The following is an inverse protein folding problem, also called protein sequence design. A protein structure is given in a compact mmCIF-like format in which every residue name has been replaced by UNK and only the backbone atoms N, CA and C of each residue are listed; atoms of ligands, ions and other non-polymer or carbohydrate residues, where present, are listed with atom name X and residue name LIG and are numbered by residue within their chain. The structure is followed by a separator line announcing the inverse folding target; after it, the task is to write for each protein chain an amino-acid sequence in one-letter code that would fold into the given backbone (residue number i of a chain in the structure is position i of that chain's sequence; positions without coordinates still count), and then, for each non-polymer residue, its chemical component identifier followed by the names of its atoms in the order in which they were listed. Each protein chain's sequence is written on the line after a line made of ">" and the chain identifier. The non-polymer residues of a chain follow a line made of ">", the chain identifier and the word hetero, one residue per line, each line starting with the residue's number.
data_IF_196215973908
#
_entry.id   IF_196215973908
#
_cell.length_a   1.000
_cell.length_b   1.000
_cell.length_c   1.000
_cell.angle_alpha   90.00
_cell.angle_beta   90.00
_cell.angle_gamma   90.00
#
_symmetry.space_group_name_H-M   'P 1'
#
loop_
_entity.id
_entity.type
_entity.pdbx_description
1 polymer ?
#
# COMPACT_ATOMS: atom_id res chain seq x y z
N UNK A 1 -12.88 27.96 10.04
CA UNK A 1 -11.79 27.27 11.16
C UNK A 1 -11.84 25.89 11.04
N UNK A 2 -12.81 24.93 10.70
CA UNK A 2 -12.21 23.60 10.57
C UNK A 2 -11.17 23.00 9.70
N UNK A 3 -11.76 23.67 8.77
CA UNK A 3 -10.50 23.69 7.19
C UNK A 3 -9.14 23.72 7.39
N UNK A 4 -9.20 25.65 7.98
CA UNK A 4 -8.10 26.16 8.21
C UNK A 4 -6.88 25.17 8.87
N UNK A 5 -7.63 24.59 10.02
CA UNK A 5 -7.08 23.25 11.07
C UNK A 5 -6.36 22.28 10.53
N UNK A 6 -7.24 21.82 9.48
CA UNK A 6 -6.86 20.19 8.55
C UNK A 6 -5.54 20.84 7.56
N UNK A 7 -5.86 21.91 7.00
CA UNK A 7 -4.41 22.05 6.19
C UNK A 7 -3.32 22.46 7.05
N UNK A 8 -3.47 23.50 8.49
CA UNK A 8 -2.59 23.59 8.98
C UNK A 8 -1.55 21.82 9.35
N UNK A 9 -2.83 21.25 10.20
CA UNK A 9 -2.24 19.62 10.26
C UNK A 9 -1.60 19.08 9.53
N UNK A 10 -2.19 18.60 7.81
CA UNK A 10 -1.48 17.92 6.27
C UNK A 10 -0.21 18.70 6.23
N UNK A 11 -0.19 19.77 6.14
CA UNK A 11 1.31 20.70 5.90
C UNK A 11 2.11 20.51 7.06
N UNK A 12 1.95 20.38 8.36
CA UNK A 12 2.27 19.89 9.99
C UNK A 12 3.24 18.47 9.58
N UNK A 13 2.17 17.41 9.00
CA UNK A 13 2.81 16.42 8.99
C UNK A 13 3.53 16.22 7.99
N UNK A 14 3.24 16.72 5.87
CA UNK A 14 4.10 16.77 5.73
C UNK A 14 5.58 17.43 6.00
N UNK A 15 5.43 18.75 6.43
CA UNK A 15 6.94 19.25 6.71
C UNK A 15 7.29 17.90 7.13
N UNK A 16 6.92 17.68 8.29
CA UNK A 16 7.51 17.16 9.82
C UNK A 16 8.42 15.68 9.09
N UNK A 17 7.27 15.03 8.39
CA UNK A 17 7.82 13.75 7.41
C UNK A 17 8.77 14.37 6.45
N UNK A 18 8.89 15.31 5.63
CA UNK A 18 10.10 15.64 4.66
C UNK A 18 11.16 15.83 5.44
N UNK A 19 11.13 16.62 6.70
CA UNK A 19 12.33 16.75 7.33
C UNK A 19 12.96 15.71 8.23
N UNK A 20 12.17 15.15 8.80
CA UNK A 20 12.44 13.54 9.02
C UNK A 20 13.39 12.39 7.88
N UNK A 21 12.20 12.42 7.16
CA UNK A 21 13.27 11.74 5.63
C UNK A 21 14.29 12.56 5.32
N UNK A 22 14.88 13.68 5.11
CA UNK A 22 15.76 14.46 4.78
C UNK A 22 17.21 13.99 5.53
N UNK A 23 16.88 13.85 7.28
CA UNK A 23 17.76 13.53 8.05
C UNK A 23 18.29 12.31 8.38
N UNK A 24 17.13 11.67 8.15
CA UNK A 24 17.35 9.86 8.83
C UNK A 24 18.86 8.95 7.66
N UNK A 25 18.88 9.43 6.65
CA UNK A 25 19.83 8.58 6.04
C UNK A 25 21.07 9.31 6.09
N UNK A 26 21.30 10.88 6.61
CA UNK A 26 22.19 11.58 6.89
C UNK A 26 22.98 11.30 8.06
N UNK A 27 22.20 10.66 9.12
CA UNK A 27 22.68 9.97 10.69
C UNK A 27 23.69 9.08 10.02
N UNK A 28 23.43 8.08 8.56
CA UNK A 28 24.72 7.31 8.73
C UNK A 28 26.13 8.25 7.76
N UNK A 29 27.23 7.85 8.49
CA UNK A 29 28.38 8.25 8.27
C UNK A 29 28.54 7.41 6.30
N UNK A 30 27.65 6.89 5.75
CA UNK A 30 28.19 6.52 4.49
C UNK A 30 27.64 7.50 3.09
N UNK A 31 28.72 7.63 2.29
CA UNK A 31 28.75 8.05 1.31
C UNK A 31 27.89 7.59 0.52
N UNK A 32 26.41 7.78 0.22
CA UNK A 32 25.67 6.94 -0.96
C UNK A 32 26.39 6.30 -2.29
N UNK A 33 26.86 7.69 -2.92
CA UNK A 33 27.97 7.79 -4.29
C UNK A 33 28.89 6.75 -3.96
N UNK A 34 29.76 7.00 -3.16
CA UNK A 34 30.78 6.07 -3.13
C UNK A 34 30.69 4.82 -2.79
N UNK A 35 29.51 4.17 -2.24
CA UNK A 35 29.07 2.60 -2.31
C UNK A 35 28.87 2.39 -3.32
N UNK A 36 27.85 3.06 -4.19
CA UNK A 36 27.59 2.65 -5.37
C UNK A 36 28.70 2.28 -6.56
N UNK A 37 29.54 3.67 -6.49
CA UNK A 37 30.55 3.13 -7.57
C UNK A 37 31.85 2.53 -6.94
N UNK A 38 31.81 1.90 -5.42
CA UNK A 38 32.48 1.13 -5.33
C UNK A 38 32.35 -0.03 -5.41
N UNK A 39 30.54 -0.57 -5.69
CA UNK A 39 29.82 -1.82 -5.70
C UNK A 39 30.31 -2.50 -7.68
N UNK A 40 30.36 -1.07 -7.93
CA UNK A 40 30.28 -1.09 -10.37
C UNK A 40 31.73 -1.32 -9.77
N UNK A 41 33.18 -1.22 -8.88
CA UNK A 41 34.47 -1.08 -9.17
C UNK A 41 34.44 -2.65 -8.72
N UNK A 42 34.15 -3.49 -8.45
CA UNK A 42 34.07 -4.81 -7.49
C UNK A 42 33.78 -5.09 -8.67
N UNK A 43 33.07 -4.76 -9.75
CA UNK A 43 31.91 -5.93 -11.27
C UNK A 43 33.32 -5.50 -12.01
N UNK A 44 34.33 -4.95 -11.65
CA UNK A 44 35.40 -4.72 -12.68
C UNK A 44 35.36 -3.03 -13.50
N UNK A 45 34.58 -2.12 -13.08
CA UNK A 45 34.44 -1.16 -13.95
C UNK A 45 35.84 -0.08 -13.60
N UNK A 46 36.22 0.23 -12.35
CA UNK A 46 37.10 1.42 -12.30
C UNK A 46 38.11 1.05 -11.61
N UNK A 47 39.32 1.75 -11.97
CA UNK A 47 40.61 2.11 -11.26
C UNK A 47 40.07 3.13 -9.73
N UNK A 48 40.97 2.63 -8.71
CA UNK A 48 40.93 3.35 -7.23
C UNK A 48 41.30 4.61 -7.58
N UNK A 49 41.58 4.96 -8.66
CA UNK A 49 41.82 6.55 -8.83
C UNK A 49 40.83 7.45 -9.74
N UNK A 50 40.10 6.56 -10.19
CA UNK A 50 38.54 6.62 -11.13
C UNK A 50 37.75 7.16 -10.09
N UNK A 51 37.43 5.86 -9.22
CA UNK A 51 36.80 6.15 -8.11
C UNK A 51 36.54 7.57 -7.23
N UNK A 52 37.25 7.93 -6.71
CA UNK A 52 37.78 9.07 -6.28
C UNK A 52 36.99 10.14 -7.04
N UNK A 53 37.51 10.62 -8.27
CA UNK A 53 37.20 11.75 -9.21
C UNK A 53 35.56 11.50 -9.77
N UNK A 54 34.67 10.53 -9.74
CA UNK A 54 33.66 9.91 -10.46
C UNK A 54 32.63 10.50 -8.82
N UNK A 55 33.27 9.85 -7.52
CA UNK A 55 32.36 10.14 -6.39
C UNK A 55 32.75 11.65 -6.04
N UNK A 56 33.67 12.40 -5.90
CA UNK A 56 33.73 14.43 -6.24
C UNK A 56 32.84 14.59 -7.09
N UNK A 57 33.37 14.16 -8.83
CA UNK A 57 32.24 14.89 -9.66
C UNK A 57 30.37 14.69 -9.45
N UNK A 58 29.70 13.80 -9.25
CA UNK A 58 28.92 13.22 -8.52
C UNK A 58 28.16 14.04 -7.26
N UNK A 59 28.98 13.76 -6.13
CA UNK A 59 29.07 14.79 -5.03
C UNK A 59 28.78 16.10 -5.44
N UNK A 60 29.50 16.82 -6.26
CA UNK A 60 29.26 18.48 -7.02
C UNK A 60 28.07 18.41 -7.79
N UNK A 61 27.35 17.62 -8.31
CA UNK A 61 26.14 17.23 -9.14
C UNK A 61 25.07 17.27 -8.41
N UNK A 62 25.00 16.48 -7.10
CA UNK A 62 23.77 16.29 -6.11
C UNK A 62 24.16 17.03 -4.61
N UNK A 63 25.17 18.28 -5.18
CA UNK A 63 24.79 18.90 -4.07
C UNK A 63 25.74 18.66 -2.56
N UNK A 64 25.95 17.47 -2.37
CA UNK A 64 26.14 16.42 -1.43
C UNK A 64 27.59 17.36 -0.35
N UNK A 65 27.94 18.00 -1.17
CA UNK A 65 29.27 19.12 -1.06
C UNK A 65 28.78 19.76 0.23
N UNK A 66 28.23 20.77 -0.18
CA UNK A 66 27.65 21.87 0.77
C UNK A 66 26.87 21.44 1.89
N UNK A 67 27.05 22.47 3.17
CA UNK A 67 26.94 22.52 4.37
C UNK A 67 25.44 22.16 4.39
N UNK A 68 25.13 21.20 5.55
CA UNK A 68 23.94 20.41 5.72
C UNK A 68 22.63 20.59 5.64
N UNK A 69 22.73 22.61 5.85
CA UNK A 69 21.73 23.51 6.13
C UNK A 69 21.36 23.92 4.62
N UNK A 70 22.45 24.15 3.88
CA UNK A 70 22.10 24.17 2.69
C UNK A 70 21.60 23.43 1.34
N UNK A 71 21.64 22.47 1.78
CA UNK A 71 20.93 20.69 1.51
C UNK A 71 20.07 20.95 1.77
N UNK A 72 19.58 20.51 2.76
CA UNK A 72 18.45 21.30 3.46
C UNK A 72 17.22 22.25 2.48
N UNK A 73 17.94 23.10 2.72
CA UNK A 73 16.96 24.54 1.83
C UNK A 73 17.05 23.90 0.20
N UNK A 74 17.87 23.56 -0.35
CA UNK A 74 18.10 23.22 -1.36
C UNK A 74 16.79 22.12 -2.02
N UNK A 75 16.87 20.76 -1.04
CA UNK A 75 15.81 19.75 -1.15
C UNK A 75 14.45 20.13 -0.88
N UNK A 76 13.92 21.15 -0.28
CA UNK A 76 12.99 21.45 0.15
C UNK A 76 12.29 22.71 -0.57
N UNK A 77 13.24 23.70 -1.89
CA UNK A 77 13.00 24.00 -2.79
C UNK A 77 12.35 23.19 -3.82
N UNK A 78 13.09 22.00 -3.83
CA UNK A 78 12.94 21.06 -4.82
C UNK A 78 11.40 20.16 -4.65
N UNK A 79 11.18 19.84 -3.28
CA UNK A 79 9.58 20.16 -2.78
C UNK A 79 8.87 20.57 -3.46
N UNK A 80 9.44 21.92 -3.39
CA UNK A 80 7.70 23.08 -3.21
C UNK A 80 8.10 23.38 -5.30
N UNK A 81 9.03 22.94 -5.58
CA UNK A 81 8.84 22.84 -7.15
C UNK A 81 8.00 21.49 -7.63
N UNK A 82 8.14 20.10 -6.73
CA UNK A 82 8.30 18.83 -7.52
C UNK A 82 8.53 18.24 -8.15
N UNK A 83 10.54 18.97 -7.92
CA UNK A 83 11.40 18.47 -8.27
C UNK A 83 12.67 17.79 -7.71
N UNK A 84 12.12 16.18 -7.48
CA UNK A 84 12.92 15.55 -6.73
C UNK A 84 13.88 14.58 -7.36
N UNK A 85 14.32 15.65 -8.59
CA UNK A 85 16.11 15.13 -8.61
C UNK A 85 15.69 13.63 -9.64
N UNK A 86 16.70 13.05 -9.84
CA UNK A 86 17.24 11.91 -10.71
C UNK A 86 17.62 10.95 -9.30
N UNK A 87 17.71 9.36 -10.25
CA UNK A 87 17.64 8.43 -9.21
C UNK A 87 19.40 7.98 -9.03
N UNK A 88 19.92 8.03 -8.53
CA UNK A 88 21.56 8.03 -8.29
C UNK A 88 21.55 5.95 -8.69
N UNK A 89 21.00 5.21 -8.65
CA UNK A 89 21.19 3.83 -8.79
C UNK A 89 20.08 3.43 -10.47
N UNK A 90 19.09 4.10 -11.24
CA UNK A 90 18.58 3.81 -12.06
C UNK A 90 18.85 5.48 -13.04
N UNK A 91 19.93 5.66 -13.23
CA UNK A 91 20.10 7.32 -13.64
C UNK A 91 19.86 6.84 -15.59
N UNK A 92 19.27 7.66 -15.97
CA UNK A 92 19.15 9.09 -15.85
C UNK A 92 17.36 9.14 -15.80
N UNK A 93 16.81 7.73 -15.10
CA UNK A 93 15.39 8.02 -14.56
C UNK A 93 15.35 8.95 -13.33
N UNK A 94 14.38 9.89 -13.55
CA UNK A 94 13.84 11.28 -12.38
C UNK A 94 12.92 10.26 -11.75
N UNK A 95 13.00 10.64 -10.31
CA UNK A 95 12.31 10.13 -8.92
C UNK A 95 10.40 10.48 -9.48
N UNK A 96 10.36 11.17 -10.46
CA UNK A 96 9.26 11.96 -10.63
C UNK A 96 8.69 10.11 -11.88
N UNK A 97 9.04 9.85 -12.57
CA UNK A 97 9.28 9.02 -13.66
C UNK A 97 8.56 7.44 -12.92
N UNK A 98 9.76 7.22 -11.78
CA UNK A 98 9.70 5.83 -11.02
C UNK A 98 9.04 5.68 -10.03
N UNK A 99 8.39 6.96 -9.36
CA UNK A 99 7.06 7.09 -8.49
C UNK A 99 5.72 6.53 -9.90
N UNK A 100 5.75 7.47 -11.35
CA UNK A 100 4.87 7.26 -12.09
C UNK A 100 4.75 5.86 -12.59
N UNK A 101 5.34 5.35 -12.91
CA UNK A 101 5.61 3.85 -13.34
C UNK A 101 5.38 3.02 -12.11
N UNK A 102 5.48 3.78 -10.99
CA UNK A 102 4.83 2.12 -9.67
C UNK A 102 3.26 3.01 -9.66
N UNK A 103 3.07 3.65 -9.48
CA UNK A 103 1.67 3.63 -8.54
C UNK A 103 0.72 3.07 -9.34
N UNK A 104 0.79 2.99 -10.24
CA UNK A 104 -0.45 2.18 -11.00
C UNK A 104 -0.47 0.50 -10.12
N UNK A 105 0.50 -0.08 -10.08
CA UNK A 105 0.85 -1.46 -9.47
C UNK A 105 -0.02 -0.90 -7.96
N UNK A 106 0.72 -0.35 -7.10
CA UNK A 106 0.24 -0.23 -6.08
C UNK A 106 -1.07 0.39 -6.01
N UNK A 107 -1.74 1.47 -6.42
CA UNK A 107 -3.44 1.38 -6.34
C UNK A 107 -4.02 0.43 -6.82
N UNK A 108 -3.97 -0.04 -7.88
CA UNK A 108 -4.67 -1.13 -8.34
C UNK A 108 -4.86 -2.19 -7.31
N UNK A 109 -3.40 -2.87 -6.95
CA UNK A 109 -3.51 -3.55 -5.95
C UNK A 109 -4.13 -3.36 -4.38
N UNK A 110 -4.06 -2.04 -3.74
CA UNK A 110 -4.73 -1.23 -3.15
C UNK A 110 -6.45 -1.74 -3.13
N UNK A 111 -6.67 -0.36 -4.38
CA UNK A 111 -7.87 -0.55 -4.47
C UNK A 111 -8.54 -1.45 -4.82
N UNK A 112 -8.14 -2.85 -5.35
CA UNK A 112 -8.81 -3.75 -5.75
C UNK A 112 -9.44 -4.52 -4.59
N UNK A 113 -7.98 -5.01 -3.62
CA UNK A 113 -8.10 -5.37 -2.43
C UNK A 113 -8.50 -5.01 -1.33
N UNK A 114 -8.84 -3.67 -1.02
CA UNK A 114 -9.31 -3.09 -0.44
C UNK A 114 -11.00 -2.99 -0.67
N UNK A 115 -11.43 -3.04 -1.71
CA UNK A 115 -12.96 -3.70 -2.27
C UNK A 115 -13.29 -4.94 -2.19
N UNK A 116 -12.71 -5.68 -2.41
CA UNK A 116 -13.24 -7.20 -2.44
C UNK A 116 -12.71 -7.44 -1.08
N UNK A 117 -12.48 -6.79 0.00
CA UNK A 117 -12.20 -7.19 1.36
C UNK A 117 -13.32 -6.94 2.14
N UNK A 118 -13.69 -5.15 1.76
CA UNK A 118 -14.77 -4.97 1.71
C UNK A 118 -16.11 -5.31 1.59
N UNK A 119 -16.71 -5.62 0.81
CA UNK A 119 -17.65 -6.39 0.01
C UNK A 119 -17.71 -7.77 0.16
N UNK A 120 -16.68 -8.54 0.36
CA UNK A 120 -16.78 -9.65 1.00
C UNK A 120 -16.65 -9.64 2.32
N UNK A 121 -16.20 -9.15 3.20
CA UNK A 121 -16.28 -9.20 4.26
C UNK A 121 -17.55 -8.95 5.20
N UNK A 122 -17.49 -7.23 4.29
CA UNK A 122 -19.50 -7.17 4.71
C UNK A 122 -20.54 -8.08 4.60
N UNK A 123 -20.25 -8.81 3.76
CA UNK A 123 -21.84 -9.63 2.69
C UNK A 123 -21.49 -11.14 4.16
N UNK A 124 -19.85 -11.42 3.97
CA UNK A 124 -20.43 -12.66 4.89
C UNK A 124 -20.80 -12.27 6.43
N UNK A 125 -20.14 -11.33 7.48
CA UNK A 125 -20.47 -10.30 8.76
C UNK A 125 -22.21 -10.36 8.40
N UNK A 126 -22.48 -9.59 7.31
CA UNK A 126 -23.97 -9.70 7.40
C UNK A 126 -24.90 -10.87 7.23
N UNK A 127 -24.34 -11.86 6.33
CA UNK A 127 -24.64 -12.98 6.57
C UNK A 127 -24.68 -13.99 7.81
N UNK A 128 -23.85 -14.03 8.66
CA UNK A 128 -23.25 -14.73 10.30
C UNK A 128 -24.53 -14.18 11.35
N UNK A 129 -24.42 -12.57 11.03
CA UNK A 129 -25.58 -12.14 11.55
C UNK A 129 -26.81 -12.34 11.84
N UNK A 130 -27.28 -13.04 10.04
CA UNK A 130 -28.90 -13.13 10.04
C UNK A 130 -29.50 -14.14 10.68
N UNK A 131 -30.54 -14.03 11.44
CA UNK A 131 -31.08 -15.14 12.12
C UNK A 131 -31.35 -16.17 10.98
N UNK A 132 -31.62 -16.05 10.10
CA UNK A 132 -32.34 -17.60 8.98
C UNK A 132 -31.28 -17.52 8.13
N UNK A 133 -29.59 -17.19 8.70
CA UNK A 133 -29.25 -18.01 8.25
C UNK A 133 -28.43 -19.52 8.54
N UNK A 134 -28.11 -20.45 8.01
CA UNK A 134 -27.47 -21.96 8.36
C UNK A 134 -26.98 -21.76 9.07
N UNK A 135 -26.66 -22.50 10.41
CA UNK A 135 -25.83 -22.43 11.60
C UNK A 135 -24.50 -22.64 11.47
N UNK A 136 -24.18 -23.26 10.16
CA UNK A 136 -23.07 -23.22 9.96
C UNK A 136 -22.17 -21.86 8.78
N UNK A 137 -23.13 -21.12 8.27
CA UNK A 137 -22.93 -19.50 7.90
C UNK A 137 -22.40 -18.51 9.19
N UNK A 138 -23.71 -19.00 10.32
CA UNK A 138 -23.39 -18.34 11.87
C UNK A 138 -22.21 -18.72 12.16
N UNK A 139 -21.62 -19.87 12.14
CA UNK A 139 -20.97 -20.33 12.76
C UNK A 139 -19.24 -19.96 11.89
N UNK A 140 -19.22 -19.43 10.54
CA UNK A 140 -18.33 -18.96 9.44
C UNK A 140 -17.27 -18.02 10.15
N UNK A 141 -18.29 -16.87 11.37
CA UNK A 141 -17.73 -15.23 11.44
C UNK A 141 -16.49 -15.80 12.38
N UNK A 142 -16.74 -16.85 13.85
CA UNK A 142 -15.79 -16.87 14.75
C UNK A 142 -14.18 -17.67 14.13
N UNK A 143 -14.50 -18.21 12.71
CA UNK A 143 -13.10 -18.63 11.78
C UNK A 143 -12.35 -17.49 11.73
N UNK A 144 -13.39 -16.55 11.11
CA UNK A 144 -12.42 -15.03 11.10
C UNK A 144 -11.58 -14.24 11.75
N UNK A 145 -12.07 -14.74 12.85
CA UNK A 145 -11.42 -13.58 14.11
C UNK A 145 -9.96 -14.52 14.28
N UNK A 146 -9.72 -15.51 13.54
CA UNK A 146 -8.23 -16.14 13.14
C UNK A 146 -7.74 -15.32 12.54
N UNK A 147 -8.25 -15.00 11.08
CA UNK A 147 -7.43 -14.13 10.55
C UNK A 147 -7.25 -12.37 10.95
N UNK A 148 -8.03 -12.01 11.64
CA UNK A 148 -7.64 -10.69 12.00
C UNK A 148 -6.27 -10.61 12.89
N UNK A 149 -5.99 -11.99 13.33
CA UNK A 149 -3.99 -11.90 13.94
C UNK A 149 -3.41 -12.25 13.16
N UNK A 150 -3.48 -12.76 11.76
CA UNK A 150 -2.55 -13.36 11.11
C UNK A 150 -2.01 -11.69 10.33
N UNK A 151 -0.86 -11.29 10.19
CA UNK A 151 -0.19 -10.22 9.18
C UNK A 151 -0.19 -10.49 7.81
N UNK A 152 -0.52 -10.22 7.10
CA UNK A 152 -0.45 -10.45 5.47
C UNK A 152 0.72 -10.94 4.93
N UNK A 153 1.85 -10.23 5.69
CA UNK A 153 3.39 -10.48 5.65
C UNK A 153 3.42 -12.04 5.73
N UNK A 154 3.13 -12.19 6.68
CA UNK A 154 3.20 -14.00 7.35
C UNK A 154 2.16 -14.68 6.28
N UNK A 155 0.94 -14.54 5.68
CA UNK A 155 0.47 -15.11 5.03
C UNK A 155 1.03 -15.22 3.67
N UNK A 156 1.15 -13.79 2.96
CA UNK A 156 2.47 -13.76 1.99
C UNK A 156 3.52 -14.82 1.59
N UNK A 157 4.58 -15.19 3.09
CA UNK A 157 5.36 -15.81 2.72
C UNK A 157 4.54 -17.65 2.92
N UNK A 158 3.53 -17.90 3.56
CA UNK A 158 2.72 -19.28 3.64
C UNK A 158 2.13 -19.32 1.92
N UNK A 159 1.64 -18.48 1.31
CA UNK A 159 1.11 -18.60 0.07
C UNK A 159 2.58 -18.56 -1.45
N UNK A 160 3.53 -18.03 -1.19
CA UNK A 160 4.59 -18.17 -1.87
C UNK A 160 5.01 -19.85 -1.49
N UNK A 161 5.24 -19.98 0.03
CA UNK A 161 5.56 -21.70 0.13
C UNK A 161 4.95 -22.92 -0.39
N UNK A 162 3.33 -22.65 -0.14
CA UNK A 162 2.51 -23.73 -0.12
C UNK A 162 2.02 -23.63 -1.84
N UNK A 163 2.26 -22.23 -2.34
CA UNK A 163 0.90 -22.37 -3.67
C UNK A 163 2.13 -22.06 -4.49
N UNK A 164 2.70 -20.91 -4.46
CA UNK A 164 3.78 -20.84 -5.40
C UNK A 164 4.89 -21.89 -5.66
N UNK A 165 5.76 -22.26 -4.59
CA UNK A 165 6.77 -23.10 -4.66
C UNK A 165 6.47 -24.36 -4.63
N UNK A 166 5.44 -25.14 -3.24
CA UNK A 166 5.07 -26.60 -3.55
C UNK A 166 4.43 -27.08 -4.63
N UNK A 167 3.27 -26.45 -4.78
CA UNK A 167 1.98 -26.75 -5.40
C UNK A 167 2.46 -26.13 -6.94
N UNK A 168 3.07 -25.21 -7.12
CA UNK A 168 3.26 -24.73 -8.56
C UNK A 168 2.32 -24.21 -9.14
N UNK A 169 1.18 -24.02 -8.71
CA UNK A 169 -0.40 -23.49 -9.32
C UNK A 169 -0.18 -21.73 -10.06
N UNK A 170 0.56 -21.05 -8.89
CA UNK A 170 0.79 -19.61 -9.70
C UNK A 170 1.84 -19.09 -9.15
N UNK A 171 2.33 -17.61 -9.71
CA UNK A 171 3.95 -17.55 -10.21
C UNK A 171 4.08 -17.14 -9.00
N UNK A 172 5.39 -17.25 -8.11
CA UNK A 172 6.07 -17.05 -6.80
C UNK A 172 6.45 -15.35 -6.63
N UNK A 173 6.99 -14.61 -7.93
CA UNK A 173 7.21 -13.13 -7.93
C UNK A 173 6.59 -12.62 -9.15
N UNK A 174 6.90 -11.19 -9.53
CA UNK A 174 6.77 -10.60 -10.30
C UNK A 174 5.23 -10.14 -10.99
N UNK A 175 5.27 -9.08 -11.81
CA UNK A 175 4.12 -8.15 -12.29
C UNK A 175 3.48 -9.06 -13.23
N UNK A 176 4.43 -10.04 -14.00
CA UNK A 176 4.47 -10.84 -15.05
C UNK A 176 5.15 -11.68 -15.31
N UNK A 177 5.00 -12.30 -16.42
CA UNK A 177 5.82 -13.75 -16.77
C UNK A 177 7.48 -12.88 -17.17
N UNK A 178 8.46 -13.91 -17.17
CA UNK A 178 9.56 -13.20 -17.15
C UNK A 178 10.06 -13.71 -18.71
N UNK A 179 10.73 -12.81 -19.38
CA UNK A 179 10.69 -12.76 -21.14
C UNK A 179 9.08 -12.16 -21.52
N UNK A 180 8.32 -11.67 -20.92
CA UNK A 180 6.89 -11.06 -22.10
C UNK A 180 7.62 -9.66 -22.10
N UNK A 181 7.35 -8.97 -23.07
CA UNK A 181 7.08 -7.81 -23.72
C UNK A 181 5.55 -7.27 -23.07
N UNK A 182 5.87 -6.67 -22.00
CA UNK A 182 3.93 -5.74 -21.91
C UNK A 182 3.80 -5.10 -23.33
N UNK A 183 2.45 -5.55 -22.75
CA UNK A 183 0.89 -5.31 -24.43
C UNK A 183 -0.21 -5.36 -23.97
N UNK A 184 -1.14 -4.91 -24.58
CA UNK A 184 -2.75 -4.83 -24.88
C UNK A 184 -3.04 -6.06 -25.07
N UNK A 185 -2.81 -7.02 -24.74
CA UNK A 185 -3.26 -8.50 -25.40
C UNK A 185 -4.14 -8.86 -23.80
N UNK A 186 -5.27 -9.78 -24.17
CA UNK A 186 -5.99 -10.14 -22.88
C UNK A 186 -5.03 -11.44 -22.68
N UNK A 187 -4.00 -12.22 -23.45
CA UNK A 187 -2.82 -12.91 -22.68
C UNK A 187 -2.27 -12.26 -21.86
N UNK A 188 -1.55 -11.21 -22.16
CA UNK A 188 -1.03 -10.25 -21.21
C UNK A 188 -1.60 -9.84 -19.69
N UNK A 189 -2.72 -9.20 -20.02
CA UNK A 189 -3.85 -8.79 -18.93
C UNK A 189 -4.01 -10.12 -18.01
N UNK A 190 -4.47 -11.50 -18.63
CA UNK A 190 -4.77 -11.96 -17.85
C UNK A 190 -2.95 -13.38 -17.20
N UNK A 191 -1.74 -12.50 -17.42
CA UNK A 191 -0.99 -13.29 -16.94
C UNK A 191 -0.49 -12.43 -15.64
N UNK A 192 -0.54 -11.00 -15.83
CA UNK A 192 -0.75 -9.64 -14.65
C UNK A 192 -1.45 -10.02 -13.72
N UNK A 193 -2.94 -10.34 -14.36
CA UNK A 193 -4.00 -11.29 -12.96
C UNK A 193 -3.24 -12.09 -12.46
N UNK A 194 -3.24 -12.78 -12.87
CA UNK A 194 -2.38 -14.20 -12.37
C UNK A 194 -0.96 -14.29 -11.20
N UNK A 195 -0.61 -13.15 -11.35
CA UNK A 195 0.61 -12.39 -10.86
C UNK A 195 0.12 -11.18 -9.93
N UNK A 196 -0.97 -10.98 -9.87
CA UNK A 196 -1.78 -10.14 -8.48
C UNK A 196 -2.61 -11.56 -7.82
N UNK A 197 -2.78 -12.50 -7.85
CA UNK A 197 -3.89 -12.89 -7.19
C UNK A 197 -3.54 -13.75 -5.93
N UNK A 198 -1.75 -13.90 -5.71
CA UNK A 198 -1.49 -14.09 -3.90
C UNK A 198 -0.77 -13.07 -3.21
N UNK A 199 -0.57 -11.86 -3.80
CA UNK A 199 -0.16 -10.39 -3.09
C UNK A 199 -1.73 -10.17 -2.77
N UNK A 200 -3.14 -9.94 -3.54
CA UNK A 200 -4.44 -9.64 -3.50
C UNK A 200 -4.92 -10.83 -2.55
N UNK A 201 -4.85 -11.80 -2.56
CA UNK A 201 -5.40 -13.25 -0.76
C UNK A 201 -4.29 -12.22 0.22
N UNK A 202 -2.90 -12.22 0.08
CA UNK A 202 -2.44 -11.74 1.40
C UNK A 202 -3.32 -10.78 1.93
N UNK A 203 -3.16 -9.61 1.40
CA UNK A 203 -4.35 -8.39 1.78
C UNK A 203 -5.15 -8.32 1.99
N UNK A 204 -6.35 -9.35 1.22
CA UNK A 204 -7.28 -9.89 1.60
C UNK A 204 -8.24 -9.68 2.77
N UNK A 205 -6.91 -11.32 2.91
CA UNK A 205 -7.39 -12.30 4.45
C UNK A 205 -6.64 -11.31 5.18
N UNK A 206 -5.79 -10.59 5.62
CA UNK A 206 -5.23 -9.71 6.34
C UNK A 206 -6.24 -8.74 7.24
N UNK A 207 -7.05 -8.44 5.84
CA UNK A 207 -7.88 -6.78 5.79
C UNK A 207 -9.44 -7.77 6.72
N UNK A 208 -9.78 -9.15 5.87
CA UNK A 208 -11.53 -9.73 5.90
C UNK A 208 -11.73 -9.36 7.25
N UNK A 209 -10.71 -10.05 8.49
CA UNK A 209 -11.57 -10.50 9.26
C UNK A 209 -12.42 -9.27 9.80
N UNK A 210 -11.27 -8.22 10.22
CA UNK A 210 -12.29 -6.99 10.66
C UNK A 210 -13.31 -6.29 10.00
N UNK A 211 -13.43 -6.56 8.62
CA UNK A 211 -15.19 -6.15 8.33
C UNK A 211 -16.03 -7.11 8.42
N UNK A 212 -15.40 -8.73 8.57
CA UNK A 212 -16.32 -9.56 8.93
C UNK A 212 -17.23 -9.55 10.38
N UNK A 213 -16.00 -8.87 10.92
CA UNK A 213 -16.77 -8.49 12.45
C UNK A 213 -16.96 -7.66 13.08
N UNK A 214 -16.57 -6.43 12.06
CA UNK A 214 -17.29 -4.93 12.44
C UNK A 214 -19.17 -5.19 11.95
N UNK A 215 -19.12 -6.27 10.44
CA UNK A 215 -20.70 -6.34 9.83
C UNK A 215 -21.51 -6.92 10.75
N UNK A 216 -20.80 -7.75 11.68
CA UNK A 216 -21.20 -8.84 12.74
C UNK A 216 -22.29 -8.21 13.43
N UNK A 217 -21.09 -7.09 14.12
CA UNK A 217 -21.68 -6.73 15.64
C UNK A 217 -22.71 -5.77 15.03
N UNK A 218 -22.38 -4.59 13.62
CA UNK A 218 -23.41 -3.92 13.56
C UNK A 218 -24.98 -4.55 13.17
N UNK A 219 -24.51 -5.83 12.37
CA UNK A 219 -25.81 -6.60 11.81
C UNK A 219 -26.89 -7.18 13.12
N UNK A 220 -25.82 -7.59 14.20
CA UNK A 220 -26.88 -7.95 15.68
C UNK A 220 -27.62 -6.76 16.21
N UNK A 221 -26.99 -5.60 16.54
CA UNK A 221 -27.66 -4.27 16.58
C UNK A 221 -28.83 -3.60 15.78
N UNK A 222 -28.73 -3.74 14.72
CA UNK A 222 -29.25 -3.42 13.49
C UNK A 222 -30.76 -4.51 13.55
N UNK A 223 -30.68 -5.85 13.48
CA UNK A 223 -31.49 -6.58 13.77
C UNK A 223 -32.71 -6.66 14.51
N UNK A 224 -32.19 -6.05 15.94
CA UNK A 224 -32.71 -5.71 16.86
C UNK A 224 -34.10 -4.24 16.92
N UNK A 225 -33.63 -3.65 16.08
CA UNK A 225 -34.32 -2.18 15.21
C UNK A 225 -35.88 -2.35 15.47
N UNK A 226 -36.62 -1.21 15.76
CA UNK A 226 -38.03 -1.33 15.99
C UNK A 226 -38.38 -1.54 14.34
N UNK A 227 -37.71 -0.99 13.12
CA UNK A 227 -38.33 -1.23 12.00
C UNK A 227 -37.75 -2.36 11.18
N UNK A 228 -37.12 -3.01 11.98
CA UNK A 228 -37.15 -4.71 11.20
C UNK A 228 -38.03 -5.60 11.76
N UNK A 229 -38.17 -5.25 13.32
CA UNK A 229 -39.62 -6.00 13.81
C UNK A 229 -40.34 -5.42 12.77
N UNK A 230 -41.31 -4.63 12.39
CA UNK A 230 -42.05 -3.76 12.06
C UNK A 230 -42.41 -4.35 10.52
N UNK A 231 -41.20 -4.21 10.02
CA UNK A 231 -41.14 -5.07 8.97
C UNK A 231 -41.44 -6.55 8.42
N UNK A 232 -41.12 -7.06 10.20
CA UNK A 232 -41.48 -8.63 9.79
C UNK A 232 -42.75 -8.90 10.43
N UNK A 233 -43.28 -7.98 11.03
CA UNK A 233 -45.15 -7.91 11.56
C UNK A 233 -45.83 -7.81 10.50
N UNK A 234 -45.75 -7.14 9.45
CA UNK A 234 -46.14 -6.39 7.96
C UNK A 234 -45.79 -7.41 6.82
N UNK A 235 -45.40 -8.63 7.07
CA UNK A 235 -45.14 -10.45 6.74
C UNK A 235 -44.40 -9.75 5.33
N UNK A 236 -43.43 -8.91 5.17
CA UNK A 236 -42.51 -8.95 3.97
C UNK A 236 -41.59 -9.85 4.03
N UNK A 237 -41.31 -10.72 2.71
CA UNK A 237 -40.59 -11.60 2.45
C UNK A 237 -38.88 -11.58 3.37
N UNK A 238 -38.73 -12.73 3.56
CA UNK A 238 -36.98 -13.04 4.11
C UNK A 238 -35.76 -11.82 3.71
N UNK A 239 -35.84 -12.10 2.04
CA UNK A 239 -35.20 -11.69 1.38
C UNK A 239 -35.34 -10.17 0.80
N UNK A 240 -36.95 -9.05 1.53
CA UNK A 240 -36.55 -7.93 1.33
C UNK A 240 -36.21 -7.86 2.59
N UNK A 241 -36.75 -8.19 3.94
CA UNK A 241 -36.18 -7.58 5.39
C UNK A 241 -34.39 -7.75 5.04
N UNK A 242 -34.30 -8.57 4.93
CA UNK A 242 -32.76 -8.67 4.82
C UNK A 242 -31.72 -7.72 3.59
N UNK A 243 -32.21 -7.38 2.70
CA UNK A 243 -31.96 -6.09 1.72
C UNK A 243 -31.76 -5.23 2.27
N UNK A 244 -32.98 -4.64 2.49
CA UNK A 244 -33.58 -3.40 2.50
C UNK A 244 -33.63 -3.01 3.64
N UNK A 245 -33.95 -3.53 4.72
CA UNK A 245 -34.04 -2.81 6.04
C UNK A 245 -32.64 -3.49 7.30
N UNK A 246 -31.75 -4.24 6.54
CA UNK A 246 -31.07 -4.80 7.13
C UNK A 246 -29.49 -4.23 6.88
N UNK A 247 -29.33 -4.76 5.72
CA UNK A 247 -27.64 -4.92 4.80
C UNK A 247 -27.64 -3.30 4.72
N UNK A 248 -28.57 -2.66 4.25
CA UNK A 248 -28.78 -1.56 3.60
C UNK A 248 -28.26 -0.16 4.65
N UNK A 249 -29.01 -0.25 5.94
CA UNK A 249 -28.47 0.26 7.05
C UNK A 249 -27.55 -0.34 8.54
N UNK A 250 -27.28 -1.09 7.63
CA UNK A 250 -26.07 -1.92 8.56
C UNK A 250 -24.52 -1.37 7.98
N UNK A 251 -24.68 -1.19 6.37
CA UNK A 251 -23.58 -1.11 5.49
C UNK A 251 -23.25 0.96 5.86
N UNK A 252 -23.98 1.71 6.71
CA UNK A 252 -24.02 3.08 6.77
C UNK A 252 -22.37 3.41 7.12
N UNK A 253 -22.30 2.66 8.44
CA UNK A 253 -20.71 2.90 9.00
C UNK A 253 -20.06 2.08 8.35
N UNK A 254 -20.09 1.11 7.59
CA UNK A 254 -18.82 0.39 7.44
C UNK A 254 -18.46 1.58 5.97
N UNK A 255 -18.99 1.97 5.04
CA UNK A 255 -19.08 2.92 4.23
C UNK A 255 -18.22 3.77 4.74
N UNK A 256 -18.02 4.11 5.70
CA UNK A 256 -17.37 5.40 6.74
C UNK A 256 -15.99 4.57 6.69
N UNK A 257 -15.91 3.37 7.85
CA UNK A 257 -14.78 2.87 7.75
C UNK A 257 -13.98 2.84 6.36
N UNK A 258 -14.27 2.55 5.45
CA UNK A 258 -13.87 1.81 4.05
C UNK A 258 -13.03 3.20 4.00
N UNK A 259 -13.37 4.27 4.34
CA UNK A 259 -12.06 5.65 3.59
C UNK A 259 -10.93 5.77 4.75
N UNK A 260 -11.03 5.02 5.78
CA UNK A 260 -10.32 5.31 6.81
C UNK A 260 -9.64 4.24 6.21
N UNK A 261 -9.93 2.86 6.33
CA UNK A 261 -9.18 1.54 5.23
C UNK A 261 -7.99 1.61 4.49
N UNK A 262 -8.45 2.69 3.39
CA UNK A 262 -7.24 3.03 2.23
C UNK A 262 -5.77 3.49 2.95
N UNK A 263 -6.25 4.49 3.93
CA UNK A 263 -4.77 5.10 4.41
C UNK A 263 -4.25 3.54 4.88
N UNK A 264 -4.62 2.70 5.93
CA UNK A 264 -4.11 1.99 6.50
C UNK A 264 -3.16 1.00 5.62
N UNK A 265 -4.24 0.32 4.52
CA UNK A 265 -3.58 -0.68 3.68
C UNK A 265 -2.48 -0.29 2.68
N UNK A 266 -2.19 0.96 2.69
CA UNK A 266 -0.58 1.28 2.05
C UNK A 266 0.24 0.46 2.63
N UNK A 267 0.79 0.91 3.74
CA UNK A 267 1.92 0.32 4.87
C UNK A 267 1.66 -0.94 4.66
N UNK A 268 0.54 -2.03 4.83
CA UNK A 268 1.05 -3.67 4.54
C UNK A 268 1.12 -3.31 2.96
N UNK A 269 0.40 -3.06 2.13
CA UNK A 269 1.09 -3.20 0.74
C UNK A 269 2.31 -2.68 0.08
N UNK A 270 3.33 -2.35 0.81
CA UNK A 270 4.93 -2.08 0.92
C UNK A 270 5.57 -2.94 1.06
N UNK A 271 5.27 -3.90 1.94
CA UNK A 271 6.03 -4.86 2.75
C UNK A 271 5.81 -6.28 1.51
N UNK A 272 4.07 -6.62 1.24
CA UNK A 272 3.82 -7.26 0.02
C UNK A 272 4.26 -7.46 -0.99
N UNK A 273 4.06 -6.19 -1.77
CA UNK A 273 5.15 -5.64 -3.05
C UNK A 273 6.46 -5.94 -3.38
N UNK A 274 7.12 -6.30 -1.69
CA UNK A 274 8.10 -6.27 -1.52
C UNK A 274 8.46 -7.56 -1.77
N UNK A 275 7.91 -8.31 -1.59
CA UNK A 275 7.77 -9.77 -0.83
C UNK A 275 7.72 -10.42 -1.91
N UNK A 276 6.72 -10.40 -2.94
CA UNK A 276 6.37 -10.92 -4.14
C UNK A 276 7.50 -9.58 -5.72
N UNK A 277 7.78 -9.26 -5.34
CA UNK A 277 9.04 -8.39 -5.95
C UNK A 277 8.17 -7.89 -7.15
N UNK A 278 6.51 -7.47 -7.39
CA UNK A 278 6.06 -6.15 -7.33
C UNK A 278 6.23 -5.15 -8.26
N UNK A 279 6.46 -4.55 -9.30
CA UNK A 279 6.88 -3.10 -9.43
C UNK A 279 5.99 -1.90 -8.67
N UNK A 280 5.81 -2.01 -7.68
CA UNK A 280 5.24 -0.89 -6.84
C UNK A 280 5.69 0.08 -6.08
N UNK A 281 4.78 1.10 -5.59
CA UNK A 281 5.94 2.10 -4.61
C UNK A 281 6.88 1.66 -3.84
N UNK A 282 6.52 0.50 -2.90
CA UNK A 282 6.95 -0.19 -2.03
C UNK A 282 8.02 -0.70 -2.19
N UNK A 283 8.16 -1.74 -2.87
CA UNK A 283 9.34 -2.56 -3.45
C UNK A 283 10.58 -1.45 -4.35
N UNK A 284 10.16 -0.09 -5.03
CA UNK A 284 10.99 1.00 -5.40
C UNK A 284 11.58 1.52 -4.13
N UNK A 285 10.68 2.00 -3.27
CA UNK A 285 11.17 2.53 -1.65
C UNK A 285 12.38 1.14 -1.32
N UNK A 286 12.08 -0.03 -0.88
CA UNK A 286 12.70 -0.38 -0.52
C UNK A 286 14.35 -0.87 -1.14
N UNK A 287 13.88 -1.29 -2.13
CA UNK A 287 15.59 -1.23 -3.38
C UNK A 287 16.10 0.44 -3.16
N UNK A 288 15.52 1.46 -3.04
CA UNK A 288 16.24 3.06 -2.98
C UNK A 288 17.03 2.99 -1.23
N UNK A 289 16.20 2.20 -0.46
CA UNK A 289 17.08 1.81 0.53
C UNK A 289 18.15 1.41 0.57
N UNK A 290 18.28 0.02 -0.14
CA UNK A 290 19.33 -0.59 0.26
C UNK A 290 20.19 -0.18 -0.42
N UNK A 291 20.20 0.55 -1.73
CA UNK A 291 21.24 1.20 -2.66
C UNK A 291 21.09 2.41 -1.87
N UNK A 292 20.98 2.82 -0.75
CA UNK A 292 21.10 4.10 -0.45
C UNK A 292 20.83 5.38 -1.65
N UNK A 293 19.85 5.42 -2.24
CA UNK A 293 19.19 6.25 -3.61
C UNK A 293 18.16 7.36 -2.67
N UNK A 294 19.17 8.13 -1.92
CA UNK A 294 18.23 9.26 -1.20
C UNK A 294 17.07 10.38 -1.94
N UNK A 295 17.69 10.43 -2.90
CA UNK A 295 16.42 10.96 -4.02
C UNK A 295 15.36 10.52 -4.04
N UNK A 296 15.63 9.11 -4.35
CA UNK A 296 14.23 7.77 -4.91
C UNK A 296 13.70 8.11 -3.02
N UNK A 297 14.29 7.76 -2.17
CA UNK A 297 13.62 7.95 -0.78
C UNK A 297 12.55 8.88 -0.64
N UNK A 298 13.08 10.29 -0.39
CA UNK A 298 13.22 11.61 -0.47
C UNK A 298 11.82 11.72 -1.19
N UNK A 299 11.70 11.25 -2.54
CA UNK A 299 10.01 11.56 -3.38
C UNK A 299 8.90 10.30 -2.80
N UNK A 300 9.72 9.22 -2.72
CA UNK A 300 8.49 8.05 -2.85
C UNK A 300 7.93 8.52 -1.32
N UNK A 301 8.45 8.64 -0.10
CA UNK A 301 8.27 8.86 1.10
C UNK A 301 7.57 10.01 1.66
N UNK A 302 7.54 11.14 0.83
CA UNK A 302 6.47 12.40 0.56
C UNK A 302 5.97 12.39 -0.22
N UNK A 303 5.41 11.83 -1.38
CA UNK A 303 4.62 11.50 -2.33
C UNK A 303 3.47 10.64 -1.08
N UNK A 304 4.38 9.47 -0.88
CA UNK A 304 3.16 8.81 0.10
C UNK A 304 2.56 9.54 1.41
N UNK A 305 3.49 10.26 2.23
CA UNK A 305 3.07 11.29 2.88
C UNK A 305 1.80 11.98 2.84
N UNK A 306 1.92 12.71 1.70
CA UNK A 306 1.20 13.83 1.03
C UNK A 306 -0.15 12.97 0.58
N UNK A 307 -0.12 11.70 -0.13
CA UNK A 307 -1.05 10.71 -0.43
C UNK A 307 -2.10 10.58 0.26
N UNK A 308 -1.52 10.17 1.60
CA UNK A 308 -1.81 9.70 2.77
C UNK A 308 -3.10 10.94 3.38
N UNK A 309 -1.99 11.76 3.73
CA UNK A 309 -2.51 13.08 4.49
C UNK A 309 -3.81 13.64 3.85
N UNK A 310 -3.42 13.90 2.24
CA UNK A 310 -4.95 14.48 1.59
C UNK A 310 -6.01 12.90 1.63
N UNK A 311 -6.04 11.90 1.56
CA UNK A 311 -6.76 10.97 1.67
C UNK A 311 -7.68 11.23 3.14
N UNK A 312 -6.95 10.75 4.15
CA UNK A 312 -7.63 11.23 5.66
C UNK A 312 -8.54 12.49 5.65
N UNK A 313 -7.29 13.83 5.13
CA UNK A 313 -8.09 14.88 4.75
C UNK A 313 -9.79 15.12 4.79
N UNK A 314 -9.57 14.16 3.78
CA UNK A 314 -10.80 14.12 2.12
C UNK A 314 -11.86 13.31 3.25
N UNK A 315 -11.73 12.21 3.91
CA UNK A 315 -12.09 11.42 4.68
C UNK A 315 -13.11 11.89 5.85
N UNK A 316 -12.10 12.85 6.62
CA UNK A 316 -13.21 13.63 7.83
C UNK A 316 -14.01 14.71 7.21
N UNK A 317 -13.93 14.65 6.01
CA UNK A 317 -14.62 15.92 5.54
C UNK A 317 -16.10 15.56 5.53
#
# INVERSE_FOLDING_TARGET
>A
MFVLKRLLFVLLVVWSASTITFFIPRISDINPIRERFAELARLGGFSAGELEKIVESYSKAFGLDKPLIQQYFDYIGGVMTLDFGVSLNKFPKTVLMLIAESLPWTIGLILVTTILSFVIGNLVGALAAWPLSPRWVRGISTSFILFQGVPPVLLAILLIFFVAFKLNILPIAGAYSIGTIPDFTFEFILDVLRHQVLPGIALIFGSLGTWVLSMRGMGITIQGEDYVVFAEHKGLSSYTIFKDYYLRNAMLPQVTALALALGNVITSAIVVETIFGLPGLGFVLITAIRSNDFLVIYGIVLFITIAVALLMALVEL
#
